data_IF_150843175614
#
_entry.id   IF_150843175614
#
_cell.length_a   1.000
_cell.length_b   1.000
_cell.length_c   1.000
_cell.angle_alpha   90.00
_cell.angle_beta   90.00
_cell.angle_gamma   90.00
#
_symmetry.space_group_name_H-M   'P 1'
#
loop_
_entity.id
_entity.type
_entity.pdbx_description
1 polymer ?
#
# COMPACT_ATOMS: atom_id res chain seq x y z
N UNK A 1 -0.98 9.52 4.37
CA UNK A 1 -0.13 9.85 5.16
C UNK A 1 1.19 10.89 4.92
N UNK A 2 1.31 11.53 6.11
CA UNK A 2 2.16 12.49 5.56
C UNK A 2 3.34 12.22 6.76
N UNK A 3 4.80 12.35 6.08
CA UNK A 3 5.96 11.95 6.77
C UNK A 3 6.31 13.08 6.95
N UNK A 4 7.07 13.42 8.61
CA UNK A 4 7.46 14.58 8.41
C UNK A 4 9.16 14.42 9.47
N UNK A 5 10.35 14.97 8.44
CA UNK A 5 11.66 14.70 9.42
C UNK A 5 12.08 15.91 9.04
N UNK A 6 13.18 15.78 10.57
CA UNK A 6 14.02 17.51 10.78
C UNK A 6 14.45 18.02 9.77
N UNK A 7 15.03 16.87 8.78
CA UNK A 7 16.02 17.53 7.46
C UNK A 7 15.41 16.77 6.42
N UNK A 8 16.12 17.01 4.86
CA UNK A 8 15.89 16.72 4.03
C UNK A 8 16.01 15.39 3.53
N UNK A 9 15.08 14.67 3.38
CA UNK A 9 15.47 13.12 3.30
C UNK A 9 15.52 13.13 2.20
N UNK A 10 16.66 12.70 1.43
CA UNK A 10 17.32 12.11 0.33
C UNK A 10 16.95 10.87 -0.05
N UNK A 11 17.05 10.00 0.51
CA UNK A 11 17.02 8.76 0.58
C UNK A 11 15.88 7.84 1.72
N UNK A 12 15.06 7.08 0.94
CA UNK A 12 14.35 6.51 2.00
C UNK A 12 14.05 5.09 1.37
N UNK A 13 13.24 3.69 1.77
CA UNK A 13 12.75 2.73 1.40
C UNK A 13 11.43 2.34 2.10
N UNK A 14 10.37 1.54 1.34
CA UNK A 14 9.24 0.86 1.20
C UNK A 14 9.35 -0.29 2.19
N UNK A 15 8.57 -1.11 2.25
CA UNK A 15 7.97 -2.52 2.40
C UNK A 15 6.79 -2.74 2.67
N UNK A 16 5.73 -3.18 2.26
CA UNK A 16 4.44 -3.86 2.49
C UNK A 16 3.60 -4.97 2.67
N UNK A 17 3.63 -5.09 3.86
CA UNK A 17 3.32 -6.61 3.94
C UNK A 17 1.39 -6.57 4.29
N UNK A 18 0.56 -7.59 4.55
CA UNK A 18 -0.77 -7.34 4.89
C UNK A 18 -0.50 -8.49 6.15
N UNK A 19 -1.70 -8.31 7.58
CA UNK A 19 -1.90 -9.16 8.90
C UNK A 19 -2.32 -10.01 7.63
N UNK A 20 -3.51 -10.30 6.97
CA UNK A 20 -4.45 -11.50 6.62
C UNK A 20 -4.03 -11.60 5.08
N UNK A 21 -2.75 -11.52 4.96
CA UNK A 21 -2.46 -12.08 3.72
C UNK A 21 -2.84 -11.32 2.58
N UNK A 22 -2.14 -11.80 1.09
CA UNK A 22 -2.46 -11.30 -0.46
C UNK A 22 -3.52 -12.49 -1.14
N UNK A 23 -4.27 -11.84 -1.72
CA UNK A 23 -5.04 -12.55 -2.57
C UNK A 23 -4.56 -12.81 -4.17
N UNK A 24 -4.10 -11.21 -4.49
CA UNK A 24 -3.63 -11.32 -5.40
C UNK A 24 -2.59 -10.03 -5.86
N UNK A 25 -0.92 -10.48 -5.52
CA UNK A 25 0.14 -9.70 -5.61
C UNK A 25 -0.44 -8.97 -7.30
N UNK A 26 -0.28 -9.27 -8.12
CA UNK A 26 -0.02 -8.60 -9.29
C UNK A 26 -1.00 -7.35 -9.57
N UNK A 27 -2.18 -7.68 -9.09
CA UNK A 27 -3.58 -6.34 -8.81
C UNK A 27 -3.39 -5.76 -7.24
N UNK A 28 -2.28 -5.81 -6.52
CA UNK A 28 -2.20 -5.53 -5.28
C UNK A 28 -3.23 -5.51 -4.20
N UNK A 29 -4.03 -7.14 -4.17
CA UNK A 29 -5.23 -7.28 -4.14
C UNK A 29 -4.86 -7.67 -2.44
N UNK A 30 -5.58 -7.73 -1.04
CA UNK A 30 -4.99 -8.18 0.14
C UNK A 30 -6.73 -9.23 0.65
N UNK A 31 -6.57 -9.80 1.15
CA UNK A 31 -7.64 -10.51 2.29
C UNK A 31 -8.08 -9.43 3.05
N UNK A 32 -9.36 -9.49 3.80
CA UNK A 32 -9.25 -9.52 4.85
C UNK A 32 -9.78 -10.45 5.95
N UNK A 33 -9.89 -10.08 7.80
CA UNK A 33 -10.09 -11.45 7.96
C UNK A 33 -11.57 -12.23 8.34
N UNK A 34 -12.21 -11.64 8.18
CA UNK A 34 -13.48 -12.09 8.60
C UNK A 34 -14.30 -12.24 7.10
N UNK A 35 -14.16 -11.80 6.40
CA UNK A 35 -14.64 -11.46 5.17
C UNK A 35 -13.85 -12.55 3.95
N UNK A 36 -14.04 -13.64 3.54
CA UNK A 36 -13.59 -13.82 2.17
C UNK A 36 -14.03 -13.70 0.87
N UNK A 37 -15.02 -12.74 0.68
CA UNK A 37 -15.77 -12.29 -0.48
C UNK A 37 -15.33 -10.95 -0.90
N UNK A 38 -14.66 -10.04 0.60
CA UNK A 38 -13.91 -8.77 -0.09
C UNK A 38 -12.59 -8.75 0.23
N UNK A 39 -12.00 -7.96 -0.52
CA UNK A 39 -10.61 -7.55 -0.54
C UNK A 39 -9.99 -6.38 -0.56
N UNK A 40 -9.19 -5.73 -0.16
CA UNK A 40 -9.00 -4.77 -1.25
C UNK A 40 -7.58 -4.34 -1.41
N UNK A 41 -8.20 -3.93 -2.78
CA UNK A 41 -6.95 -2.96 -3.64
C UNK A 41 -6.15 -1.76 -3.57
N UNK A 42 -4.79 -1.70 -3.30
CA UNK A 42 -4.35 -0.78 -3.05
C UNK A 42 -3.35 -0.45 -4.53
N UNK A 43 -2.99 0.85 -5.17
CA UNK A 43 -2.74 1.44 -6.16
C UNK A 43 -1.82 2.76 -5.81
N UNK A 44 -0.87 3.02 -6.00
CA UNK A 44 -0.12 4.27 -5.83
C UNK A 44 -1.18 5.80 -6.35
N UNK A 45 -1.32 6.58 -5.69
CA UNK A 45 -2.01 7.84 -5.79
C UNK A 45 -1.65 9.05 -6.52
N UNK A 46 -0.18 8.74 -6.60
CA UNK A 46 0.53 9.96 -8.00
C UNK A 46 1.98 9.03 -7.60
N UNK A 47 2.89 9.90 -9.21
CA UNK A 47 4.02 9.35 -9.38
C UNK A 47 5.37 9.44 -8.30
N UNK A 48 4.94 9.99 -7.05
CA UNK A 48 6.28 9.70 -5.99
C UNK A 48 6.89 8.75 -5.76
N UNK A 49 6.52 7.28 -5.68
CA UNK A 49 7.16 6.28 -5.56
C UNK A 49 7.47 5.46 -6.63
N UNK A 50 6.09 4.78 -7.57
CA UNK A 50 6.07 4.59 -8.70
C UNK A 50 5.15 4.96 -9.36
N UNK A 51 4.92 5.15 -10.76
CA UNK A 51 4.00 5.33 -12.04
C UNK A 51 2.50 4.98 -11.03
N UNK A 52 1.30 6.50 -10.97
CA UNK A 52 0.25 6.51 -10.75
C UNK A 52 -0.56 5.43 -10.92
N UNK A 53 -1.51 4.77 -10.34
CA UNK A 53 -2.53 3.75 -10.83
C UNK A 53 -2.35 2.34 -10.65
N UNK A 54 -0.45 2.17 -10.68
CA UNK A 54 0.10 0.72 -10.83
C UNK A 54 -0.37 0.44 -9.21
N UNK A 55 -0.42 -1.21 -9.21
CA UNK A 55 -0.16 -1.67 -8.08
C UNK A 55 0.57 -1.64 -7.08
N UNK A 56 0.03 -1.84 -5.81
CA UNK A 56 1.41 -1.55 -4.97
C UNK A 56 1.50 -3.06 -4.48
N UNK A 57 3.06 -3.70 -5.05
CA UNK A 57 3.63 -4.85 -4.45
C UNK A 57 3.62 -4.91 -2.94
N UNK A 58 2.71 -5.72 -2.48
CA UNK A 58 2.56 -6.41 -0.83
C UNK A 58 3.19 -7.45 -0.76
N UNK A 59 4.29 -7.84 -0.18
CA UNK A 59 5.44 -9.03 -0.38
C UNK A 59 6.27 -8.84 0.73
N UNK A 60 6.15 -7.58 1.51
CA UNK A 60 7.96 -7.32 2.45
C UNK A 60 9.35 -7.18 1.31
N UNK A 61 8.81 -6.90 0.07
CA UNK A 61 10.06 -6.68 -0.98
C UNK A 61 10.11 -5.11 -0.50
N UNK A 62 11.28 -4.66 -0.74
CA UNK A 62 12.28 -3.34 -0.85
C UNK A 62 11.46 -2.80 -1.74
N UNK A 63 10.98 -1.72 -1.39
CA UNK A 63 10.55 -0.51 -2.76
C UNK A 63 11.12 0.56 -2.32
N UNK A 64 11.83 0.99 -3.61
CA UNK A 64 12.45 1.88 -3.88
C UNK A 64 12.11 3.37 -4.47
N UNK A 65 11.89 4.26 -4.16
CA UNK A 65 10.96 5.23 -4.70
C UNK A 65 11.68 5.94 -5.78
N UNK A 66 11.00 6.19 -6.74
CA UNK A 66 11.35 6.94 -8.53
C UNK A 66 12.10 8.03 -8.03
N UNK A 67 11.18 9.18 -7.21
CA UNK A 67 11.01 10.53 -6.95
C UNK A 67 11.83 10.50 -5.40
N UNK A 68 12.81 11.61 -5.42
CA UNK A 68 13.21 11.81 -3.90
C UNK A 68 12.57 12.99 -3.38
N UNK A 69 12.72 13.29 -2.15
CA UNK A 69 11.53 14.21 -1.65
C UNK A 69 12.45 15.16 -1.45
N UNK A 70 12.00 16.65 -1.72
CA UNK A 70 12.56 17.89 -2.80
C UNK A 70 12.75 18.60 -0.79
N UNK A 71 11.47 18.12 0.07
CA UNK A 71 10.93 19.09 1.29
C UNK A 71 10.93 18.05 2.46
N UNK A 72 10.89 18.72 3.66
CA UNK A 72 11.20 18.06 4.91
C UNK A 72 10.19 17.14 5.25
N UNK A 73 9.48 17.48 4.97
CA UNK A 73 8.01 16.87 4.92
C UNK A 73 7.52 16.06 3.20
N UNK A 74 6.48 15.38 3.00
CA UNK A 74 6.11 14.84 2.33
C UNK A 74 5.11 13.85 2.41
N UNK A 75 4.42 13.31 1.39
CA UNK A 75 3.19 12.29 1.33
C UNK A 75 3.58 11.85 0.55
N UNK A 76 3.16 10.04 0.93
CA UNK A 76 2.67 8.99 -0.07
C UNK A 76 1.32 8.60 0.15
N UNK A 77 0.53 8.91 -1.41
CA UNK A 77 -0.74 8.59 -1.55
C UNK A 77 -0.67 7.28 -1.85
N UNK A 78 -1.85 6.34 -0.85
CA UNK A 78 -2.33 5.49 -1.44
C UNK A 78 -3.37 5.47 -1.76
N UNK A 79 -4.42 4.79 -3.10
CA UNK A 79 -5.32 4.42 -3.75
C UNK A 79 -6.11 3.26 -2.68
N UNK A 80 -7.18 3.21 -1.77
CA UNK A 80 -7.79 2.18 -1.68
C UNK A 80 -8.90 1.47 -1.88
N UNK A 81 -9.39 0.57 -2.30
CA UNK A 81 -10.89 0.32 -3.30
C UNK A 81 -11.09 -1.35 -2.61
N UNK A 82 -12.36 -1.61 -2.04
CA UNK A 82 -12.89 -2.30 -2.23
C UNK A 82 -12.90 -3.14 -3.12
N UNK A 83 -13.13 -4.73 -3.14
CA UNK A 83 -13.07 -5.81 -4.28
C UNK A 83 -14.03 -6.61 -4.10
N UNK A 84 -14.67 -7.27 -4.95
CA UNK A 84 -15.17 -8.43 -4.51
C UNK A 84 -14.25 -9.56 -4.76
N UNK A 85 -13.91 -10.77 -4.28
CA UNK A 85 -12.69 -12.11 -4.69
C UNK A 85 -13.48 -12.63 -5.05
N UNK A 86 -15.32 -13.08 -5.72
CA UNK A 86 -15.45 -13.89 -6.40
C UNK A 86 -16.91 -12.94 -7.02
N UNK A 87 -17.65 -13.90 -8.01
CA UNK A 87 -19.06 -13.63 -8.07
C UNK A 87 -20.31 -13.03 -7.11
N UNK A 88 -19.87 -14.22 -5.99
CA UNK A 88 -21.32 -13.52 -4.76
C UNK A 88 -20.42 -12.67 -3.90
N UNK A 89 -20.67 -11.93 -3.35
CA UNK A 89 -20.45 -11.09 -2.07
C UNK A 89 -21.18 -11.30 -1.25
N UNK A 90 -20.88 -11.38 -0.18
CA UNK A 90 -21.64 -11.77 1.39
C UNK A 90 -21.45 -10.84 2.62
N UNK A 91 -22.52 -9.88 2.54
CA UNK A 91 -22.46 -8.58 3.87
C UNK A 91 -21.45 -9.42 5.41
N UNK A 92 -21.06 -8.23 5.94
CA UNK A 92 -20.46 -8.91 7.01
C UNK A 92 -18.88 -7.70 7.22
N UNK A 93 -18.47 -8.10 8.18
CA UNK A 93 -17.35 -7.03 8.56
C UNK A 93 -16.06 -7.78 7.92
N UNK A 94 -15.44 -6.76 7.09
CA UNK A 94 -14.29 -6.70 5.83
C UNK A 94 -13.11 -6.40 6.87
N UNK A 95 -12.60 -6.39 7.67
CA UNK A 95 -11.53 -5.48 8.38
C UNK A 95 -9.96 -6.18 8.32
N UNK A 96 -9.38 -4.91 7.89
CA UNK A 96 -8.12 -5.62 7.53
C UNK A 96 -6.78 -4.61 8.15
N UNK A 97 -5.16 -5.01 8.15
CA UNK A 97 -4.39 -4.06 8.23
C UNK A 97 -3.54 -3.98 7.35
N UNK A 98 -3.03 -3.02 6.77
CA UNK A 98 -1.78 -3.06 5.91
C UNK A 98 -0.27 -2.51 6.65
N UNK A 99 0.40 -3.45 6.65
CA UNK A 99 1.50 -2.77 7.19
C UNK A 99 2.52 -1.87 6.68
N UNK A 100 3.29 -0.89 7.18
CA UNK A 100 4.46 -0.45 6.04
C UNK A 100 5.78 0.00 7.02
N UNK A 101 6.57 -0.54 6.55
CA UNK A 101 8.08 -0.77 6.85
C UNK A 101 8.65 0.86 5.97
N UNK A 102 8.81 1.62 7.18
CA UNK A 102 9.98 2.97 6.14
C UNK A 102 10.96 2.46 6.76
N UNK A 103 11.93 2.53 5.87
CA UNK A 103 13.91 2.24 6.08
C UNK A 103 14.27 4.06 5.48
N UNK A 104 14.81 4.88 6.62
CA UNK A 104 15.44 5.73 6.32
C UNK A 104 17.10 5.58 5.98
N UNK A 105 17.66 5.92 5.12
CA UNK A 105 19.11 5.80 5.00
C UNK A 105 20.27 7.42 4.71
#
# INVERSE_FOLDING_TARGET
>A
MAIVCDTKMTNYTLAFTAADGVKDVANGIINTKLNSTVGYQLKWGDSTVKPVDTAITINGSTITPTNKPTQESFTIPIKVKPVALGETVSPGAANTALNIKLTFN
#
